data_IF_060063627059
#
_entry.id   IF_060063627059
#
_cell.length_a   1.000
_cell.length_b   1.000
_cell.length_c   1.000
_cell.angle_alpha   90.00
_cell.angle_beta   90.00
_cell.angle_gamma   90.00
#
_symmetry.space_group_name_H-M   'P 1'
#
loop_
_entity.id
_entity.type
_entity.pdbx_description
1 polymer ?
#
# COMPACT_ATOMS: atom_id res chain seq x y z
N UNK A 1 8.24 5.65 -19.91
CA UNK A 1 8.75 4.09 -19.05
C UNK A 1 9.02 4.06 -17.91
N UNK A 2 9.43 5.22 -17.09
CA UNK A 2 10.14 5.10 -15.90
C UNK A 2 8.65 5.06 -14.73
N UNK A 3 8.18 5.81 -14.57
CA UNK A 3 7.40 6.19 -13.88
C UNK A 3 6.19 4.66 -14.11
N UNK A 4 5.58 4.18 -14.89
CA UNK A 4 4.91 2.76 -15.20
C UNK A 4 5.72 1.98 -14.33
N UNK A 5 6.90 1.65 -14.56
CA UNK A 5 7.28 0.49 -13.80
C UNK A 5 7.80 0.89 -12.47
N UNK A 6 7.55 2.48 -11.89
CA UNK A 6 7.72 2.83 -10.71
C UNK A 6 6.31 2.40 -9.88
N UNK A 7 5.10 2.31 -10.84
CA UNK A 7 3.74 2.30 -10.36
C UNK A 7 3.61 0.87 -9.91
N UNK A 8 3.79 -0.11 -10.75
CA UNK A 8 4.02 -1.56 -10.61
C UNK A 8 4.35 -2.46 -9.82
N UNK A 9 6.29 -1.70 -9.35
CA UNK A 9 6.57 -1.76 -7.85
C UNK A 9 6.11 -2.01 -6.94
N UNK A 10 5.58 -0.64 -6.80
CA UNK A 10 4.66 0.19 -5.34
C UNK A 10 3.93 -0.99 -4.94
N UNK A 11 3.03 -1.09 -6.36
CA UNK A 11 1.83 -1.88 -6.29
C UNK A 11 2.00 -3.54 -5.56
N UNK A 12 3.14 -4.03 -6.34
CA UNK A 12 3.33 -5.27 -6.13
C UNK A 12 4.18 -5.55 -4.81
N UNK A 13 4.89 -4.22 -3.96
CA UNK A 13 5.20 -4.14 -2.72
C UNK A 13 4.39 -4.23 -1.56
N UNK A 14 3.16 -3.52 -1.92
CA UNK A 14 1.58 -2.95 -0.94
C UNK A 14 1.47 -4.85 -0.91
N UNK A 15 1.03 -4.99 -1.90
CA UNK A 15 0.45 -6.25 -2.15
C UNK A 15 1.53 -7.83 -1.46
N UNK A 16 2.67 -7.34 -1.60
CA UNK A 16 3.41 -8.65 -0.92
C UNK A 16 3.78 -8.13 0.67
N UNK A 17 3.94 -7.03 1.17
CA UNK A 17 4.30 -6.41 2.66
C UNK A 17 2.55 -6.72 3.26
N UNK A 18 1.25 -6.36 2.87
CA UNK A 18 0.71 -5.67 3.64
C UNK A 18 -0.57 -6.44 2.79
N UNK A 19 -0.48 -7.61 2.09
CA UNK A 19 -1.71 -8.04 1.86
C UNK A 19 -2.95 -7.23 0.96
N UNK A 20 -2.65 -6.50 0.60
CA UNK A 20 -3.84 -5.19 0.71
C UNK A 20 -4.97 -5.80 -0.38
N UNK A 21 -4.77 -6.36 -1.43
CA UNK A 21 -5.27 -7.55 -1.99
C UNK A 21 -6.95 -7.73 -1.49
N UNK A 22 -6.07 -8.76 -0.05
CA UNK A 22 -7.23 -9.54 0.62
C UNK A 22 -7.59 -8.92 2.19
N UNK A 23 -8.02 -7.31 2.14
CA UNK A 23 -8.07 -6.54 3.30
C UNK A 23 -9.13 -6.85 3.71
N UNK A 24 -9.70 -7.44 4.57
CA UNK A 24 -10.83 -7.64 5.31
C UNK A 24 -11.35 -6.49 6.57
N UNK A 25 -12.18 -5.93 6.48
CA UNK A 25 -13.13 -4.69 7.31
C UNK A 25 -14.37 -4.57 7.07
N UNK A 26 -15.22 -4.44 8.47
CA UNK A 26 -16.32 -3.86 8.64
C UNK A 26 -16.79 -2.70 7.48
N UNK A 27 -16.87 -2.97 6.58
CA UNK A 27 -17.57 -2.14 6.16
C UNK A 27 -16.41 -1.23 4.99
N UNK A 28 -17.12 -0.03 4.14
CA UNK A 28 -16.39 0.42 3.09
C UNK A 28 -15.67 1.98 3.57
N UNK A 29 -15.78 2.37 4.88
CA UNK A 29 -15.08 3.57 5.65
C UNK A 29 -13.85 2.36 6.42
N UNK A 30 -14.27 1.30 6.71
CA UNK A 30 -13.21 0.74 7.55
C UNK A 30 -12.44 0.16 6.43
N UNK A 31 -12.12 -0.52 5.21
CA UNK A 31 -11.68 -0.25 3.96
C UNK A 31 -10.97 0.75 3.80
N UNK A 32 -11.34 1.87 3.59
CA UNK A 32 -10.40 2.82 3.29
C UNK A 32 -9.94 3.47 4.62
N UNK A 33 -10.22 3.45 5.47
CA UNK A 33 -9.46 3.94 6.76
C UNK A 33 -8.09 2.73 6.62
N UNK A 34 -8.33 1.25 6.46
CA UNK A 34 -6.90 0.31 6.36
C UNK A 34 -6.15 0.33 5.10
N UNK A 35 -6.90 0.68 4.09
CA UNK A 35 -5.68 1.12 3.02
C UNK A 35 -5.11 2.52 3.07
N UNK A 36 -6.03 3.61 3.60
CA UNK A 36 -4.90 5.01 4.05
C UNK A 36 -3.75 4.36 4.85
N UNK A 37 -3.67 3.42 6.12
CA UNK A 37 -3.18 3.38 7.01
C UNK A 37 -1.98 2.61 6.10
N UNK A 38 -2.13 1.34 5.48
CA UNK A 38 -1.21 0.75 4.58
C UNK A 38 -0.04 1.78 3.57
N UNK A 39 -0.85 2.25 3.34
CA UNK A 39 -0.06 3.65 2.30
C UNK A 39 0.43 4.30 3.20
N UNK A 40 0.24 4.96 4.43
CA UNK A 40 0.92 5.51 5.59
C UNK A 40 2.18 4.73 5.63
N UNK A 41 2.29 3.30 6.61
CA UNK A 41 2.95 2.48 6.71
C UNK A 41 3.92 2.41 6.10
N UNK A 42 3.59 2.37 4.34
CA UNK A 42 4.59 1.92 3.19
C UNK A 42 5.56 3.10 3.18
N UNK A 43 4.75 4.32 2.71
CA UNK A 43 5.70 5.42 2.58
C UNK A 43 6.54 6.24 3.92
N UNK A 44 6.35 5.74 5.00
CA UNK A 44 7.42 6.05 6.40
C UNK A 44 8.67 4.91 6.11
N UNK A 45 8.07 4.02 5.97
CA UNK A 45 9.28 2.83 5.83
C UNK A 45 10.23 3.26 4.15
N UNK A 46 9.93 3.35 3.20
CA UNK A 46 10.35 4.34 1.95
C UNK A 46 11.12 5.48 2.45
N UNK A 47 10.37 6.83 3.33
CA UNK A 47 11.22 7.46 4.41
C UNK A 47 12.59 6.99 4.91
N UNK A 48 12.34 5.99 5.83
CA UNK A 48 13.38 5.48 6.55
C UNK A 48 14.70 5.13 5.93
N UNK A 49 14.03 4.41 4.68
CA UNK A 49 15.12 3.51 3.77
C UNK A 49 15.92 4.31 2.96
N UNK A 50 15.29 5.77 2.52
CA UNK A 50 16.23 6.34 1.79
C UNK A 50 16.92 7.56 2.36
#
# INVERSE_FOLDING_TARGET
>A
MAMRRTIETRFSELCHLFDIEHTLTRGIAGLQLRIEQIILAHNLRYFEMN
#
